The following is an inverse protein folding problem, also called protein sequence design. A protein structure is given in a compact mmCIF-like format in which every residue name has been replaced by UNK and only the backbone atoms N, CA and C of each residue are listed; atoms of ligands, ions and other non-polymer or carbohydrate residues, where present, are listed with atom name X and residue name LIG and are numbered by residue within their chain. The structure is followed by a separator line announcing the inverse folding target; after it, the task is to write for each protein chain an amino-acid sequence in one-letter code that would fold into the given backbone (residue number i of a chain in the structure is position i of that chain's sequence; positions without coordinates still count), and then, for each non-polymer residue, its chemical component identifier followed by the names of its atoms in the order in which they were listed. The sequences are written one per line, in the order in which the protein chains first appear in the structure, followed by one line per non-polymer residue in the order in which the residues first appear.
data_IF_822069065538
#
_entry.id   IF_822069065538
#
_cell.length_a   1.000
_cell.length_b   1.000
_cell.length_c   1.000
_cell.angle_alpha   90.00
_cell.angle_beta   90.00
_cell.angle_gamma   90.00
#
_symmetry.space_group_name_H-M   'P 1'
#
loop_
_entity.id
_entity.type
_entity.pdbx_description
1 polymer ?
#
# COMPACT_ATOMS: atom_id res chain seq x y z
N UNK A 1 -7.77 -45.85 -1.45
CA UNK A 1 -9.15 -45.13 -1.27
C UNK A 1 -9.21 -43.53 -2.09
N UNK A 2 -10.31 -43.99 -3.15
CA UNK A 2 -10.25 -42.52 -4.17
C UNK A 2 -8.95 -41.40 -4.43
N UNK A 3 -8.82 -42.42 -5.95
CA UNK A 3 -8.66 -41.17 -6.84
C UNK A 3 -9.63 -40.46 -7.34
N UNK A 4 -9.82 -39.14 -7.05
CA UNK A 4 -10.49 -37.94 -7.66
C UNK A 4 -10.06 -37.98 -9.06
N UNK A 5 -10.84 -38.17 -10.39
CA UNK A 5 -10.35 -38.02 -11.70
C UNK A 5 -11.11 -36.80 -11.45
N UNK A 6 -10.24 -35.44 -11.86
CA UNK A 6 -10.59 -34.48 -12.78
C UNK A 6 -10.70 -33.96 -14.03
N UNK A 7 -11.54 -34.26 -14.76
CA UNK A 7 -11.84 -34.05 -16.09
C UNK A 7 -11.11 -33.19 -16.72
N UNK A 8 -10.23 -33.61 -18.19
CA UNK A 8 -9.16 -32.66 -18.90
C UNK A 8 -9.78 -31.15 -19.37
N UNK A 9 -9.06 -30.48 -19.22
CA UNK A 9 -8.77 -29.66 -19.73
C UNK A 9 -8.24 -29.64 -21.69
N UNK A 10 -8.82 -29.91 -22.35
CA UNK A 10 -8.49 -30.01 -23.49
C UNK A 10 -8.14 -28.72 -24.11
N UNK A 11 -7.25 -28.50 -24.18
CA UNK A 11 -6.29 -27.55 -25.00
C UNK A 11 -7.40 -26.95 -26.45
N UNK A 12 -8.36 -26.18 -26.77
CA UNK A 12 -9.02 -25.34 -27.57
C UNK A 12 -8.91 -23.69 -27.39
N UNK A 13 -8.52 -23.03 -28.21
CA UNK A 13 -8.92 -21.68 -27.79
C UNK A 13 -9.97 -21.44 -27.79
N UNK A 14 -10.91 -21.15 -26.40
CA UNK A 14 -11.71 -20.14 -25.95
C UNK A 14 -11.76 -19.12 -26.20
N UNK A 15 -12.36 -17.91 -27.18
CA UNK A 15 -12.55 -16.53 -26.68
C UNK A 15 -13.24 -16.32 -25.09
N UNK A 16 -11.80 -15.76 -24.47
CA UNK A 16 -12.25 -14.95 -23.49
C UNK A 16 -13.39 -14.37 -23.40
N UNK A 17 -14.37 -14.23 -22.41
CA UNK A 17 -15.53 -13.73 -22.85
C UNK A 17 -14.97 -12.01 -21.96
N UNK A 18 -15.11 -11.18 -22.75
CA UNK A 18 -14.30 -9.90 -22.63
C UNK A 18 -15.12 -9.03 -21.44
N UNK A 19 -16.58 -9.51 -20.89
CA UNK A 19 -17.45 -9.29 -19.93
C UNK A 19 -16.67 -9.88 -18.60
N UNK A 20 -16.26 -11.05 -18.70
CA UNK A 20 -15.91 -11.85 -17.28
C UNK A 20 -13.99 -11.78 -17.26
N UNK A 21 -13.36 -11.40 -18.28
CA UNK A 21 -11.94 -10.52 -18.20
C UNK A 21 -12.13 -8.73 -17.51
N UNK A 22 -12.63 -8.13 -17.91
CA UNK A 22 -13.49 -6.85 -17.45
C UNK A 22 -13.20 -6.81 -16.05
N UNK A 23 -14.13 -7.85 -15.49
CA UNK A 23 -14.71 -8.16 -14.19
C UNK A 23 -13.71 -8.48 -13.09
N UNK A 24 -12.94 -9.12 -13.71
CA UNK A 24 -11.89 -10.01 -13.01
C UNK A 24 -10.45 -8.35 -12.58
N UNK A 25 -10.31 -7.93 -13.92
CA UNK A 25 -9.59 -6.54 -14.08
C UNK A 25 -9.84 -5.74 -13.31
N UNK A 26 -11.08 -5.24 -13.36
CA UNK A 26 -11.42 -4.32 -12.03
C UNK A 26 -11.91 -4.27 -11.26
N UNK A 27 -11.82 -5.65 -10.58
CA UNK A 27 -11.66 -5.82 -8.47
C UNK A 27 -10.09 -6.15 -8.50
N UNK A 28 -9.37 -6.64 -9.39
CA UNK A 28 -8.11 -6.70 -8.87
C UNK A 28 -7.23 -5.02 -8.92
N UNK A 29 -8.15 -4.57 -9.80
CA UNK A 29 -7.31 -2.79 -10.07
C UNK A 29 -7.97 -2.07 -8.63
N UNK A 30 -8.84 -2.47 -8.26
CA UNK A 30 -8.88 -1.85 -6.90
C UNK A 30 -8.87 -2.61 -5.57
N UNK A 31 -8.52 -3.64 -5.60
CA UNK A 31 -7.31 -4.27 -5.05
C UNK A 31 -6.37 -3.88 -4.60
N UNK A 32 -5.46 -3.53 -5.88
CA UNK A 32 -4.48 -3.37 -5.89
C UNK A 32 -4.46 -1.29 -5.38
N UNK A 33 -5.00 -0.66 -5.73
CA UNK A 33 -5.63 0.93 -5.22
C UNK A 33 -5.55 1.00 -3.29
N UNK A 34 -6.32 -0.35 -3.05
CA UNK A 34 -6.62 -0.43 -1.40
C UNK A 34 -5.34 -0.70 -0.86
N UNK A 35 -4.59 -1.47 -1.25
CA UNK A 35 -2.95 -1.80 -1.04
C UNK A 35 -2.06 -0.98 -1.33
N UNK A 36 -2.15 -0.12 -1.46
CA UNK A 36 -1.24 1.06 -2.00
C UNK A 36 -1.74 2.24 -0.70
N UNK A 37 -2.99 2.06 -0.60
CA UNK A 37 -3.47 3.24 0.30
C UNK A 37 -2.86 3.09 1.42
N UNK A 38 -3.38 1.77 1.74
CA UNK A 38 -2.86 0.86 2.98
C UNK A 38 -1.56 1.00 3.18
N UNK A 39 -0.64 0.73 2.26
CA UNK A 39 1.23 1.14 2.44
C UNK A 39 1.33 2.52 3.14
N UNK A 40 0.91 3.58 2.38
CA UNK A 40 0.72 4.92 2.56
C UNK A 40 0.16 5.45 4.35
N UNK A 41 -1.06 4.60 4.75
CA UNK A 41 -1.47 4.69 6.14
C UNK A 41 -0.52 4.25 6.98
N UNK A 42 0.12 3.03 6.57
CA UNK A 42 0.94 2.44 7.09
C UNK A 42 1.84 3.08 7.85
N UNK A 43 2.93 3.55 6.53
CA UNK A 43 4.05 4.70 6.58
C UNK A 43 3.60 5.68 7.80
N UNK A 44 2.82 6.76 7.33
CA UNK A 44 2.90 7.70 8.45
C UNK A 44 2.28 7.39 9.65
N UNK A 45 1.65 6.44 9.83
CA UNK A 45 0.92 5.89 11.31
C UNK A 45 2.49 5.10 12.08
N UNK A 46 2.99 4.71 11.43
CA UNK A 46 4.49 4.34 12.07
C UNK A 46 5.29 5.03 12.03
N UNK A 47 5.32 6.22 11.44
CA UNK A 47 6.27 7.50 11.48
C UNK A 47 5.77 7.87 12.94
N UNK A 48 4.85 8.76 13.02
CA UNK A 48 3.66 9.07 13.89
C UNK A 48 3.55 8.62 15.56
N UNK A 49 3.63 7.47 15.40
CA UNK A 49 3.65 6.80 16.77
C UNK A 49 5.10 6.68 17.18
N UNK A 50 6.38 6.38 16.16
CA UNK A 50 7.99 6.15 16.43
C UNK A 50 8.49 7.64 17.41
N UNK A 51 7.54 8.77 16.99
CA UNK A 51 7.68 10.26 17.41
C UNK A 51 8.06 10.22 18.97
N UNK A 52 7.54 9.57 19.72
CA UNK A 52 7.46 9.98 21.13
C UNK A 52 7.95 8.28 21.66
N UNK A 53 8.54 7.48 20.91
CA UNK A 53 9.34 6.40 21.62
C UNK A 53 10.55 6.07 21.14
N UNK A 54 11.10 7.11 20.29
CA UNK A 54 12.59 7.27 19.73
C UNK A 54 13.28 7.52 21.46
N UNK A 55 14.73 7.29 21.08
CA UNK A 55 14.99 8.02 22.16
C UNK A 55 16.55 8.55 22.20
N UNK A 56 16.78 10.08 21.68
CA UNK A 56 15.93 10.77 22.53
C UNK A 56 13.97 10.94 21.87
N UNK A 57 13.53 11.55 22.17
CA UNK A 57 12.12 11.59 21.19
C UNK A 57 12.33 12.73 19.87
N UNK A 58 11.45 13.04 19.22
CA UNK A 58 11.31 13.67 17.93
C UNK A 58 10.08 14.26 18.21
N UNK A 59 10.21 15.94 18.72
CA UNK A 59 8.74 16.72 18.48
C UNK A 59 8.70 17.53 17.47
N UNK A 60 7.00 17.66 16.95
CA UNK A 60 7.26 18.17 15.83
C UNK A 60 8.10 19.44 15.58
N UNK A 61 7.93 19.78 14.62
CA UNK A 61 8.37 21.44 14.18
C UNK A 61 7.74 22.35 14.04
N UNK A 62 6.42 22.11 13.53
CA UNK A 62 5.17 22.72 14.02
C UNK A 62 4.08 22.09 15.41
N UNK A 63 4.03 22.64 16.09
CA UNK A 63 3.38 22.70 17.15
C UNK A 63 1.39 22.78 16.89
N UNK A 64 1.29 23.66 16.00
CA UNK A 64 -0.26 23.24 15.41
C UNK A 64 -0.57 22.20 14.50
N UNK A 65 0.41 21.46 14.47
CA UNK A 65 0.17 19.65 13.80
C UNK A 65 -0.03 18.64 14.82
N UNK A 66 -0.17 19.25 16.55
CA UNK A 66 -0.54 18.43 16.90
C UNK A 66 -1.99 17.58 16.51
N UNK A 67 -2.87 18.67 16.74
CA UNK A 67 -4.35 18.19 16.17
C UNK A 67 -4.16 16.61 14.72
N UNK A 68 -3.36 16.95 14.28
CA UNK A 68 -3.10 16.11 13.09
C UNK A 68 -2.36 15.09 13.29
N UNK A 69 -1.32 14.73 14.20
CA UNK A 69 -0.89 13.62 15.18
C UNK A 69 -1.98 12.76 15.85
N UNK A 70 -2.96 13.40 16.73
CA UNK A 70 -4.15 13.11 17.41
C UNK A 70 -4.83 12.73 16.62
N UNK A 71 -5.16 13.05 15.27
CA UNK A 71 -6.31 12.43 13.86
C UNK A 71 -5.50 10.84 13.69
N UNK A 72 -3.81 11.11 12.99
CA UNK A 72 -3.55 10.09 12.48
C UNK A 72 -3.34 8.59 13.52
N UNK A 73 -2.89 8.99 15.03
CA UNK A 73 -3.08 7.98 15.99
C UNK A 73 -4.27 7.36 16.36
N UNK A 74 -5.58 8.21 16.53
CA UNK A 74 -6.96 7.53 16.84
C UNK A 74 -7.33 6.82 15.73
N UNK A 75 -7.05 6.80 14.50
CA UNK A 75 -7.52 6.15 13.19
C UNK A 75 -6.18 5.18 12.72
N UNK A 76 -4.80 4.56 13.63
CA UNK A 76 -4.30 3.94 13.38
C UNK A 76 -5.03 2.18 13.37
N UNK A 77 -5.60 1.93 14.65
CA UNK A 77 -6.16 0.83 14.46
C UNK A 77 -7.74 0.16 13.82
N UNK A 78 -8.46 1.40 12.84
CA UNK A 78 -9.63 0.89 12.64
C UNK A 78 -9.34 0.36 11.20
N UNK A 79 -10.15 -1.13 11.20
CA UNK A 79 -10.51 -2.11 10.19
C UNK A 79 -10.88 -1.07 9.09
N UNK A 80 -11.44 -1.75 8.10
CA UNK A 80 -11.53 -1.37 6.77
C UNK A 80 -11.55 -0.09 7.11
N UNK A 81 -10.66 1.02 6.87
CA UNK A 81 -10.67 2.73 7.11
C UNK A 81 -10.71 3.15 5.47
N UNK A 82 -12.18 3.48 5.37
CA UNK A 82 -12.74 4.21 4.26
C UNK A 82 -11.72 5.58 3.55
N UNK A 83 -10.55 6.14 4.16
CA UNK A 83 -9.40 6.88 3.74
C UNK A 83 -10.14 7.94 3.14
N UNK A 84 -10.54 8.95 4.06
CA UNK A 84 -11.72 10.02 3.42
C UNK A 84 -10.75 11.61 3.35
N UNK A 85 -10.86 12.21 2.90
CA UNK A 85 -10.11 13.11 2.22
C UNK A 85 -8.97 14.41 3.25
N UNK A 86 -9.78 14.31 4.42
CA UNK A 86 -8.88 14.59 5.78
C UNK A 86 -7.99 13.99 6.10
N UNK A 87 -8.04 12.27 5.98
CA UNK A 87 -6.87 11.38 6.48
C UNK A 87 -5.78 12.29 5.58
N UNK A 88 -5.22 11.92 3.97
CA UNK A 88 -4.69 13.23 2.99
C UNK A 88 -4.11 14.00 3.06
N UNK A 89 -5.12 15.60 4.14
CA UNK A 89 -4.52 15.98 4.57
C UNK A 89 -3.81 16.72 5.58
N UNK A 90 -4.22 15.77 6.41
CA UNK A 90 -3.65 15.59 7.67
C UNK A 90 -2.10 14.45 7.74
N UNK A 91 -2.00 13.31 6.46
CA UNK A 91 -1.13 12.82 6.47
C UNK A 91 0.48 13.63 5.50
N UNK A 92 -0.25 14.61 4.75
CA UNK A 92 0.67 15.49 3.60
C UNK A 92 1.18 16.61 4.62
N UNK A 93 0.34 17.39 5.56
CA UNK A 93 0.85 17.83 6.74
C UNK A 93 1.87 17.94 7.79
N UNK A 94 1.90 16.66 7.64
CA UNK A 94 2.60 15.97 8.76
C UNK A 94 3.92 15.14 8.32
N UNK A 95 4.22 14.75 6.95
CA UNK A 95 4.82 14.89 6.05
C UNK A 95 6.00 15.61 5.74
N UNK A 96 5.05 17.20 5.25
CA UNK A 96 5.97 18.13 5.36
C UNK A 96 6.73 18.62 6.96
N UNK A 97 6.13 18.31 8.05
CA UNK A 97 6.50 18.56 9.37
C UNK A 97 8.16 18.44 9.17
N UNK A 98 9.16 18.87 9.55
CA UNK A 98 10.41 18.84 9.47
C UNK A 98 10.53 17.64 10.70
N UNK A 99 10.16 17.77 11.83
CA UNK A 99 10.11 17.01 13.13
C UNK A 99 9.78 15.19 12.64
N UNK A 100 8.42 15.48 11.57
CA UNK A 100 7.92 14.36 11.31
C UNK A 100 9.18 13.65 10.33
N UNK A 101 9.96 14.54 9.49
CA UNK A 101 10.73 14.16 8.54
C UNK A 101 12.31 13.92 9.42
N UNK A 102 12.49 14.53 10.62
CA UNK A 102 13.72 13.97 10.84
C UNK A 102 13.28 12.99 11.58
N UNK A 103 12.03 12.18 12.25
CA UNK A 103 12.02 10.96 12.60
C UNK A 103 11.84 9.75 11.60
N UNK A 104 11.54 9.98 10.13
CA UNK A 104 11.57 9.45 9.20
C UNK A 104 13.24 9.14 8.50
N UNK A 105 13.96 10.25 9.24
CA UNK A 105 15.65 9.89 8.80
C UNK A 105 16.22 9.00 9.61
N UNK A 106 15.25 8.55 10.85
CA UNK A 106 15.76 7.46 11.82
C UNK A 106 14.68 6.25 11.75
N UNK A 107 14.63 5.98 10.78
CA UNK A 107 13.51 5.12 10.33
C UNK A 107 14.07 3.57 10.50
N UNK A 108 15.85 3.61 10.48
CA UNK A 108 16.40 2.28 11.17
C UNK A 108 16.19 1.73 12.72
N UNK A 109 15.62 2.68 13.10
CA UNK A 109 15.39 2.28 14.74
C UNK A 109 14.34 1.68 15.26
N UNK A 110 13.36 1.84 14.22
CA UNK A 110 12.17 0.89 13.84
C UNK A 110 11.66 0.48 12.99
N UNK A 111 10.42 -0.01 12.57
CA UNK A 111 10.08 -0.90 11.89
C UNK A 111 9.25 -0.13 10.93
N UNK A 112 10.15 0.31 9.76
CA UNK A 112 9.21 1.26 8.90
C UNK A 112 8.94 0.50 7.73
N UNK A 113 8.13 0.61 6.54
CA UNK A 113 8.21 0.17 4.72
C UNK A 113 9.11 0.23 4.49
N UNK A 114 9.94 -0.08 3.36
CA UNK A 114 10.79 0.95 2.52
C UNK A 114 9.94 1.52 1.40
N UNK A 115 8.97 1.07 1.22
CA UNK A 115 7.84 1.62 0.03
C UNK A 115 7.65 3.47 1.17
N UNK A 116 7.50 3.30 2.25
CA UNK A 116 7.13 4.97 2.66
C UNK A 116 7.34 6.11 2.14
N UNK A 117 8.52 6.67 1.91
CA UNK A 117 8.88 7.89 0.95
C UNK A 117 8.16 8.04 -0.32
N UNK A 118 8.56 6.77 -0.91
CA UNK A 118 7.90 6.94 -2.28
C UNK A 118 6.30 7.08 -2.10
N UNK A 119 5.78 6.71 -1.31
CA UNK A 119 3.94 6.95 -1.43
C UNK A 119 3.72 8.29 -0.38
N UNK A 120 3.93 8.63 0.62
CA UNK A 120 4.53 10.18 1.44
C UNK A 120 4.50 10.57 0.05
N UNK A 121 5.63 10.96 -0.58
CA UNK A 121 5.62 11.80 -1.59
C UNK A 121 4.74 12.26 -3.14
N UNK A 122 3.85 11.11 -2.83
CA UNK A 122 2.60 10.76 -3.42
C UNK A 122 1.29 10.92 -3.25
N UNK A 123 1.32 11.77 -2.15
CA UNK A 123 -0.11 11.65 -1.64
C UNK A 123 -1.29 12.66 -2.24
N UNK A 124 -0.76 13.34 -2.95
CA UNK A 124 -1.71 14.33 -4.16
C UNK A 124 -1.87 13.61 -5.41
N UNK A 125 -1.46 12.94 -5.63
CA UNK A 125 -1.65 11.62 -6.62
C UNK A 125 -2.93 10.12 -6.54
N UNK A 126 -2.21 9.64 -5.39
CA UNK A 126 -2.91 8.39 -4.40
C UNK A 126 -4.61 8.92 -3.99
N UNK A 127 -4.41 10.27 -3.30
CA UNK A 127 -5.78 10.90 -2.97
C UNK A 127 -6.95 11.21 -4.15
N UNK A 128 -6.50 11.02 -5.53
CA UNK A 128 -7.54 11.50 -6.33
C UNK A 128 -8.48 10.14 -6.39
N UNK A 129 -9.61 10.53 -7.10
CA UNK A 129 -11.08 9.51 -7.18
C UNK A 129 -10.69 8.55 -8.28
N UNK A 130 -10.27 9.17 -9.47
CA UNK A 130 -9.42 8.30 -10.67
C UNK A 130 -8.53 7.64 -10.48
N UNK A 131 -7.41 7.92 -9.62
CA UNK A 131 -6.19 7.27 -9.04
C UNK A 131 -6.19 5.73 -9.85
N UNK A 132 -4.66 5.74 -11.12
CA UNK A 132 -4.81 4.44 -11.00
C UNK A 132 -3.38 4.36 -11.33
N UNK A 133 -3.05 2.89 -10.36
CA UNK A 133 -1.63 2.51 -10.15
C UNK A 133 -0.96 2.65 -11.00
N UNK A 134 0.46 3.08 -11.21
CA UNK A 134 1.05 2.87 -12.37
C UNK A 134 2.22 1.75 -11.83
N UNK A 135 2.51 0.89 -12.88
CA UNK A 135 3.72 -0.04 -12.81
C UNK A 135 4.56 0.11 -11.54
N UNK A 136 5.34 1.09 -11.39
CA UNK A 136 5.97 1.67 -10.03
C UNK A 136 5.62 1.33 -9.13
N UNK A 137 4.35 2.18 -9.23
CA UNK A 137 3.44 1.90 -7.45
C UNK A 137 3.23 0.38 -7.44
N UNK A 138 2.74 -0.79 -8.26
CA UNK A 138 2.45 -2.07 -8.10
C UNK A 138 4.01 -2.88 -7.20
N UNK A 139 5.34 -2.53 -8.05
CA UNK A 139 6.34 -2.77 -7.95
C UNK A 139 6.97 -2.55 -6.60
N UNK A 140 6.44 -1.23 -5.45
CA UNK A 140 7.23 -0.92 -4.40
C UNK A 140 6.03 -1.08 -4.00
N UNK A 141 4.55 -1.50 -3.95
CA UNK A 141 3.38 -2.00 -3.48
C UNK A 141 3.87 -3.01 -1.67
N UNK A 142 3.90 -2.98 -0.99
CA UNK A 142 4.27 -3.84 0.16
C UNK A 142 2.59 -4.89 0.11
N UNK A 143 2.59 -6.01 0.08
CA UNK A 143 1.45 -6.59 0.57
C UNK A 143 2.44 -8.28 0.67
N UNK A 144 1.73 -8.85 2.02
CA UNK A 144 2.40 -9.60 2.84
C UNK A 144 1.72 -11.17 1.60
N UNK A 145 3.01 -11.74 1.18
CA UNK A 145 2.46 -12.94 0.48
C UNK A 145 1.73 -14.19 1.59
N UNK A 146 0.53 -14.58 1.02
CA UNK A 146 0.07 -15.68 1.74
C UNK A 146 -0.11 -16.41 1.18
N UNK A 147 0.78 -17.79 1.25
CA UNK A 147 1.11 -18.75 0.20
C UNK A 147 2.16 -18.83 -0.72
N UNK A 148 2.32 -19.40 -1.99
CA UNK A 148 3.18 -19.84 -2.85
C UNK A 148 2.00 -18.99 -4.37
N UNK A 149 2.67 -18.46 -4.73
CA UNK A 149 2.56 -17.84 -5.88
C UNK A 149 3.32 -18.36 -6.89
N UNK A 150 3.10 -18.89 -7.79
CA UNK A 150 4.00 -19.54 -9.37
C UNK A 150 3.79 -18.61 -10.64
N UNK A 151 4.69 -18.62 -11.17
CA UNK A 151 4.54 -17.88 -12.58
C UNK A 151 5.15 -18.35 -13.36
N UNK A 152 4.80 -19.09 -14.37
CA UNK A 152 5.19 -19.36 -15.76
C UNK A 152 5.01 -18.50 -16.89
N UNK A 153 6.24 -18.29 -17.29
CA UNK A 153 6.58 -17.88 -18.54
C UNK A 153 7.72 -18.31 -19.20
N UNK A 154 7.68 -17.57 -20.77
CA UNK A 154 8.33 -18.13 -22.13
C UNK A 154 9.26 -17.05 -22.96
N UNK A 155 10.54 -17.23 -22.60
CA UNK A 155 11.65 -16.60 -23.17
C UNK A 155 12.07 -17.39 -24.27
N UNK A 156 12.53 -16.66 -25.63
CA UNK A 156 13.37 -17.10 -26.94
C UNK A 156 13.00 -18.76 -26.87
N UNK A 157 11.71 -19.41 -26.70
CA UNK A 157 10.92 -20.72 -26.62
C UNK A 157 11.21 -21.29 -25.73
N UNK A 158 12.15 -20.78 -24.36
CA UNK A 158 12.35 -21.86 -23.12
C UNK A 158 11.12 -21.36 -22.41
N UNK A 159 10.66 -21.90 -21.51
CA UNK A 159 9.73 -22.15 -20.88
C UNK A 159 10.55 -22.23 -19.10
N UNK A 160 10.04 -20.93 -18.58
CA UNK A 160 10.35 -21.14 -16.63
C UNK A 160 9.07 -21.26 -15.95
#
# INVERSE_FOLDING_TARGET
MRILHVNGFNGEGGEEDPQAARSNSDGEKATKVQDIKNNLKEAIETIVAAMSNLVPPVELANPENQFRVDYILSVMNVPDFDFPPEFYEHAKALWEDEGVRACYERSNEYQLIDCAQYFLDKIDVIKQADYVPSDQDLLRCRVLTSGIFETKFQVDKVNF
#
